data_IF_070384060198
#
_entry.id   IF_070384060198
#
_cell.length_a   1.000
_cell.length_b   1.000
_cell.length_c   1.000
_cell.angle_alpha   90.00
_cell.angle_beta   90.00
_cell.angle_gamma   90.00
#
_symmetry.space_group_name_H-M   'P 1'
#
loop_
_entity.id
_entity.type
_entity.pdbx_description
1 polymer ?
#
# COMPACT_ATOMS: atom_id res chain seq x y z
N UNK A 1 9.90 13.03 1.63
CA UNK A 1 9.51 14.40 2.57
C UNK A 1 8.33 15.10 1.41
N UNK A 2 9.56 16.20 1.42
CA UNK A 2 8.73 17.48 0.66
C UNK A 2 7.50 17.09 -0.07
N UNK A 3 8.02 16.32 -1.10
CA UNK A 3 7.22 16.34 -2.25
C UNK A 3 5.99 15.76 -2.17
N UNK A 4 5.95 14.91 -0.88
CA UNK A 4 4.64 14.01 -0.61
C UNK A 4 3.76 15.10 0.10
N UNK A 5 4.64 15.70 1.22
CA UNK A 5 3.77 17.30 1.86
C UNK A 5 3.46 18.11 0.85
N UNK A 6 3.71 18.28 -0.27
CA UNK A 6 3.05 19.57 -1.23
C UNK A 6 2.20 18.77 -1.80
N UNK A 7 1.74 17.42 -2.22
CA UNK A 7 0.62 16.72 -2.60
C UNK A 7 -0.25 16.73 -1.56
N UNK A 8 -0.25 16.85 -0.51
CA UNK A 8 -1.07 16.50 0.53
C UNK A 8 -1.38 17.82 0.63
N UNK A 9 -0.37 18.70 0.37
CA UNK A 9 -1.37 20.11 0.59
C UNK A 9 -2.11 21.01 -0.70
N UNK A 10 -1.70 20.73 -1.52
CA UNK A 10 -2.08 20.88 -2.94
C UNK A 10 -3.57 20.10 -2.86
N UNK A 11 -3.89 18.92 -2.81
CA UNK A 11 -4.74 18.18 -2.58
C UNK A 11 -5.96 18.71 -1.49
N UNK A 12 -5.54 19.20 -0.66
CA UNK A 12 -6.40 19.87 0.85
C UNK A 12 -6.72 21.34 0.45
N UNK A 13 -5.71 21.86 -0.09
CA UNK A 13 -5.81 23.73 -0.24
C UNK A 13 -6.36 23.83 -1.58
N UNK A 14 -5.52 23.36 -3.31
CA UNK A 14 -6.27 23.69 -4.19
C UNK A 14 -6.78 22.96 -5.24
N UNK A 15 -7.04 21.63 -4.63
CA UNK A 15 -8.01 20.73 -4.81
C UNK A 15 -9.43 20.48 -3.55
N UNK A 16 -9.35 21.13 -2.98
CA UNK A 16 -10.44 21.29 -2.03
C UNK A 16 -11.09 20.44 -1.32
N UNK A 17 -10.07 19.16 -1.38
CA UNK A 17 -10.36 18.25 -0.53
C UNK A 17 -10.48 18.06 1.06
N UNK A 18 -11.63 17.39 1.38
CA UNK A 18 -11.80 17.56 2.66
C UNK A 18 -10.54 16.31 3.33
N UNK A 19 -10.24 16.73 4.72
CA UNK A 19 -9.02 15.99 5.39
C UNK A 19 -9.80 14.51 5.31
N UNK A 20 -11.31 14.59 5.58
CA UNK A 20 -11.98 13.11 5.54
C UNK A 20 -12.41 12.43 4.32
N UNK A 21 -12.17 12.75 2.99
CA UNK A 21 -11.95 12.55 2.24
C UNK A 21 -10.73 11.87 1.53
N UNK A 22 -9.63 12.67 2.54
CA UNK A 22 -8.10 12.15 1.79
C UNK A 22 -8.17 10.48 2.75
N UNK A 23 -8.57 10.84 3.61
CA UNK A 23 -8.41 9.55 4.91
C UNK A 23 -9.52 8.12 4.49
N UNK A 24 -10.58 8.62 4.32
CA UNK A 24 -11.44 7.92 3.89
C UNK A 24 -11.02 7.25 2.44
N UNK A 25 -10.30 7.81 1.65
CA UNK A 25 -9.66 7.28 -0.05
C UNK A 25 -8.91 6.22 0.53
N UNK A 26 -7.31 7.19 1.07
CA UNK A 26 -6.25 6.14 1.61
C UNK A 26 -5.97 5.22 2.37
N UNK A 27 -7.37 5.69 3.11
CA UNK A 27 -7.69 4.38 3.99
C UNK A 27 -8.45 2.61 3.54
N UNK A 28 -9.48 3.11 2.92
CA UNK A 28 -9.59 2.15 1.81
C UNK A 28 -9.02 1.89 1.07
N UNK A 29 -8.58 2.63 0.41
CA UNK A 29 -7.36 1.84 -0.90
C UNK A 29 -6.23 0.56 -0.11
N UNK A 30 -5.58 1.25 1.01
CA UNK A 30 -5.13 0.23 2.01
C UNK A 30 -5.53 -1.12 2.31
N UNK A 31 -6.79 -1.01 3.12
CA UNK A 31 -7.47 -1.92 2.91
C UNK A 31 -7.60 -2.89 2.09
N UNK A 32 -8.26 -2.57 0.43
CA UNK A 32 -8.54 -2.99 0.04
C UNK A 32 -7.14 -3.79 -0.76
N UNK A 33 -6.37 -2.67 -0.91
CA UNK A 33 -4.57 -3.73 -1.00
C UNK A 33 -4.12 -4.38 0.11
N UNK A 34 -4.44 -4.25 1.49
CA UNK A 34 -3.99 -5.44 2.24
C UNK A 34 -5.24 -6.92 2.14
N UNK A 35 -6.41 -6.86 1.79
CA UNK A 35 -7.27 -7.87 1.49
C UNK A 35 -6.89 -8.58 0.23
N UNK A 36 -6.05 -7.93 -1.24
CA UNK A 36 -5.75 -8.66 -1.92
C UNK A 36 -4.90 -9.33 -1.88
N UNK A 37 -3.64 -9.04 -0.79
CA UNK A 37 -2.44 -9.51 -0.60
C UNK A 37 -2.74 -10.59 0.29
N UNK A 38 -3.66 -10.60 1.39
CA UNK A 38 -3.91 -11.44 2.29
C UNK A 38 -5.59 -11.86 2.20
N UNK A 39 -5.99 -12.91 1.30
CA UNK A 39 -7.43 -13.03 1.31
C UNK A 39 -7.75 -13.83 2.57
N UNK A 40 -8.80 -13.48 3.17
CA UNK A 40 -9.32 -13.82 4.26
C UNK A 40 -9.34 -15.60 4.94
N UNK A 41 -9.47 -16.41 3.29
CA UNK A 41 -9.62 -17.75 3.63
C UNK A 41 -8.12 -17.79 3.87
N UNK A 42 -6.84 -17.31 3.62
CA UNK A 42 -5.33 -17.75 3.70
C UNK A 42 -5.14 -17.67 5.17
N UNK A 43 -6.03 -16.65 5.86
CA UNK A 43 -5.64 -16.58 7.46
C UNK A 43 -5.93 -17.57 8.32
N UNK A 44 -5.56 -17.77 9.22
CA UNK A 44 -6.10 -18.87 10.26
C UNK A 44 -6.89 -18.09 10.98
N UNK A 45 -8.28 -18.68 11.19
CA UNK A 45 -9.44 -18.57 11.56
C UNK A 45 -9.39 -18.85 13.47
N UNK A 46 -8.53 -19.14 13.97
CA UNK A 46 -7.82 -18.48 15.75
C UNK A 46 -7.57 -17.50 15.80
N UNK A 47 -6.61 -16.97 15.38
CA UNK A 47 -6.11 -15.57 15.45
C UNK A 47 -6.71 -14.54 14.78
N UNK A 48 -6.57 -13.06 15.22
CA UNK A 48 -7.31 -11.81 14.67
C UNK A 48 -6.44 -11.32 13.91
N UNK A 49 -6.79 -9.93 13.26
CA UNK A 49 -5.38 -8.62 12.98
C UNK A 49 -5.72 -7.67 13.99
N UNK A 50 -4.69 -7.55 14.21
CA UNK A 50 -3.94 -6.09 14.95
C UNK A 50 -3.90 -4.64 14.13
N UNK A 51 -4.55 -4.12 14.37
CA UNK A 51 -4.42 -1.92 13.39
C UNK A 51 -3.78 -1.41 14.74
N UNK A 52 -2.66 -0.94 14.78
CA UNK A 52 -2.02 -0.06 15.33
C UNK A 52 -2.22 1.35 14.83
N UNK A 53 -2.72 2.49 15.45
CA UNK A 53 -2.85 3.52 15.34
C UNK A 53 -2.33 4.49 15.54
N UNK A 54 -1.80 5.44 15.14
CA UNK A 54 -1.05 6.65 15.83
C UNK A 54 -1.79 7.97 15.94
N UNK A 55 -1.28 8.97 16.11
CA UNK A 55 -1.83 10.18 16.53
C UNK A 55 -2.52 10.86 15.48
N UNK A 56 -1.68 10.95 14.07
CA UNK A 56 -1.67 11.34 13.22
C UNK A 56 -2.53 11.14 11.71
N UNK A 57 -2.36 11.40 10.39
CA UNK A 57 -3.07 11.17 9.37
C UNK A 57 -2.86 9.72 9.26
N UNK A 58 -1.53 9.10 9.49
CA UNK A 58 -1.35 7.79 9.25
C UNK A 58 -2.09 6.99 10.24
N UNK A 59 -2.61 7.29 11.56
CA UNK A 59 -3.62 6.72 12.28
C UNK A 59 -4.84 6.61 11.63
N UNK A 60 -5.01 7.63 11.44
CA UNK A 60 -6.81 8.11 10.50
C UNK A 60 -6.72 7.03 9.13
N UNK A 61 -5.80 6.77 8.22
CA UNK A 61 -5.93 5.68 7.72
C UNK A 61 -6.00 4.43 7.86
N UNK A 62 -5.38 4.12 9.24
CA UNK A 62 -5.37 2.89 9.75
C UNK A 62 -6.75 2.71 10.29
N UNK A 63 -7.45 3.88 10.96
CA UNK A 63 -9.07 3.26 11.78
C UNK A 63 -9.90 3.37 10.33
N UNK A 64 -9.26 4.07 9.12
CA UNK A 64 -10.51 3.46 7.96
C UNK A 64 -10.08 2.28 7.77
N UNK A 65 -8.76 2.27 7.32
CA UNK A 65 -8.31 0.62 7.04
C UNK A 65 -8.95 -0.57 7.71
N UNK A 66 -9.11 0.05 9.25
CA UNK A 66 -9.67 -1.09 9.97
C UNK A 66 -11.34 -1.31 10.03
N UNK A 67 -11.94 -0.18 9.37
CA UNK A 67 -13.16 0.17 9.29
C UNK A 67 -14.03 -1.02 8.05
N UNK A 68 -12.74 -0.78 7.00
CA UNK A 68 -13.21 -1.82 5.58
C UNK A 68 -12.67 -2.90 6.15
N UNK A 69 -11.86 -3.47 6.74
CA UNK A 69 -11.15 -4.50 7.01
C UNK A 69 -12.68 -5.05 7.68
N UNK A 70 -12.73 -4.97 8.91
CA UNK A 70 -14.47 -5.56 9.63
C UNK A 70 -15.18 -5.54 8.43
N UNK A 71 -15.66 -5.07 7.29
CA UNK A 71 -16.79 -4.77 6.51
C UNK A 71 -16.13 -6.50 5.52
N UNK A 72 -15.33 -5.91 4.97
CA UNK A 72 -14.33 -7.42 4.29
C UNK A 72 -15.06 -8.51 5.01
N UNK A 73 -14.94 -9.00 6.38
CA UNK A 73 -15.25 -9.56 7.22
C UNK A 73 -14.01 -10.29 7.86
N UNK A 74 -12.57 -9.74 7.87
CA UNK A 74 -11.54 -9.74 8.85
C UNK A 74 -12.17 -9.67 10.61
N UNK A 75 -11.65 -10.67 11.15
CA UNK A 75 -11.74 -10.07 12.83
C UNK A 75 -10.46 -9.44 13.35
N UNK A 76 -10.74 -8.46 13.66
CA UNK A 76 -9.84 -7.27 14.20
C UNK A 76 -9.60 -7.06 15.59
N UNK A 77 -9.02 -6.26 16.09
CA UNK A 77 -9.12 -5.23 17.33
C UNK A 77 -7.72 -4.48 16.41
N UNK A 78 -8.48 -2.93 17.67
CA UNK A 78 -7.45 -1.70 17.07
C UNK A 78 -6.82 -1.48 18.26
N UNK A 79 -5.26 -0.97 18.55
CA UNK A 79 -4.85 -0.40 19.33
C UNK A 79 -4.97 1.61 18.85
N UNK A 80 -4.91 1.54 19.47
CA UNK A 80 -5.12 3.05 19.58
C UNK A 80 -5.05 4.12 21.30
N UNK A 81 -3.69 4.37 21.21
CA UNK A 81 -3.23 4.63 22.83
C UNK A 81 -4.03 6.39 23.07
N UNK A 82 -4.01 6.67 22.50
CA UNK A 82 -4.18 8.38 22.41
C UNK A 82 -5.51 8.82 22.06
N UNK A 83 -6.28 9.64 22.58
CA UNK A 83 -7.35 10.76 22.67
C UNK A 83 -7.38 10.99 21.26
N UNK A 84 -7.96 10.95 20.24
CA UNK A 84 -7.77 12.01 19.24
C UNK A 84 -8.04 13.49 19.09
N UNK A 85 -7.10 14.39 18.64
CA UNK A 85 -7.27 15.69 18.44
C UNK A 85 -8.12 16.14 17.69
N UNK A 86 -8.47 16.05 16.52
CA UNK A 86 -9.07 16.14 15.43
C UNK A 86 -10.62 15.85 15.50
N UNK A 87 -11.37 16.90 15.02
CA UNK A 87 -12.95 16.36 14.88
C UNK A 87 -12.61 15.05 13.97
N UNK A 88 -11.90 14.96 12.37
CA UNK A 88 -11.72 14.07 11.84
C UNK A 88 -11.94 12.64 12.24
N UNK A 89 -10.68 12.64 13.44
CA UNK A 89 -10.17 11.42 13.72
C UNK A 89 -11.40 10.81 15.15
N UNK A 90 -11.46 11.63 15.84
CA UNK A 90 -12.44 11.43 16.72
C UNK A 90 -13.95 10.45 16.09
N UNK A 91 -14.38 11.33 14.54
CA UNK A 91 -15.75 10.72 14.40
C UNK A 91 -14.92 9.71 13.27
N UNK A 92 -13.74 9.12 13.25
CA UNK A 92 -13.06 7.34 12.41
C UNK A 92 -13.11 6.73 13.77
N UNK A 93 -13.13 7.15 14.69
CA UNK A 93 -13.04 6.16 16.09
C UNK A 93 -14.16 6.17 16.60
N UNK A 94 -15.11 6.70 16.44
CA UNK A 94 -17.03 6.67 16.59
C UNK A 94 -17.33 5.28 15.68
N UNK A 95 -17.08 5.86 14.47
CA UNK A 95 -17.63 4.81 13.56
C UNK A 95 -16.92 3.21 13.47
N UNK A 96 -15.68 3.36 14.34
CA UNK A 96 -15.23 2.37 14.46
C UNK A 96 -15.41 1.17 15.36
N UNK A 97 -16.11 1.84 16.74
CA UNK A 97 -17.04 1.68 17.92
C UNK A 97 -18.09 1.27 17.21
N UNK A 98 -18.96 2.28 16.53
CA UNK A 98 -20.36 1.72 15.96
C UNK A 98 -20.25 0.44 15.83
N UNK A 99 -19.18 0.03 15.10
CA UNK A 99 -18.83 -1.46 13.85
C UNK A 99 -18.46 -2.61 14.92
N UNK A 100 -18.75 -2.26 16.42
CA UNK A 100 -18.37 -3.83 17.58
C UNK A 100 -16.58 -3.96 16.65
N UNK A 101 -16.08 -3.06 16.44
CA UNK A 101 -14.54 -2.90 16.50
C UNK A 101 -13.80 -2.88 17.75
N UNK A 102 -13.38 -3.83 18.49
CA UNK A 102 -12.68 -3.90 19.89
C UNK A 102 -11.44 -3.21 19.89
N UNK A 103 -11.35 -2.68 21.07
CA UNK A 103 -9.57 -1.58 20.98
C UNK A 103 -9.20 -2.06 22.04
N UNK A 104 -8.06 -1.97 22.19
CA UNK A 104 -6.92 -2.46 23.43
C UNK A 104 -6.80 -1.07 24.13
N UNK A 105 -6.88 -1.16 25.17
CA UNK A 105 -6.60 0.02 26.24
C UNK A 105 -5.27 -0.30 26.33
N UNK A 106 -4.11 -1.17 26.25
CA UNK A 106 -2.93 -0.85 26.35
C UNK A 106 -2.09 -1.89 25.32
N UNK A 107 -0.97 -1.63 24.62
CA UNK A 107 -0.60 -2.70 23.94
C UNK A 107 -0.15 -3.92 25.12
N UNK A 108 -0.49 -5.34 24.94
CA UNK A 108 0.08 -5.99 25.55
C UNK A 108 1.72 -6.82 25.92
N UNK A 109 1.94 -6.70 27.19
CA UNK A 109 3.23 -6.12 27.60
C UNK A 109 4.54 -7.42 27.44
N UNK A 110 3.96 -8.88 26.27
CA UNK A 110 5.03 -9.37 26.25
C UNK A 110 4.37 -9.63 24.76
N UNK A 111 5.82 -9.86 24.00
CA UNK A 111 5.57 -9.89 22.42
C UNK A 111 4.65 -11.06 22.42
N UNK A 112 5.11 -12.45 22.88
CA UNK A 112 5.01 -13.42 22.88
C UNK A 112 2.93 -13.56 23.05
N UNK A 113 2.37 -12.96 23.83
CA UNK A 113 0.89 -12.71 23.16
C UNK A 113 0.12 -12.10 22.31
N UNK A 114 1.14 -11.48 21.27
CA UNK A 114 0.93 -10.88 20.04
C UNK A 114 1.50 -11.81 19.11
N UNK A 115 2.62 -12.42 19.20
CA UNK A 115 2.52 -14.01 18.69
C UNK A 115 1.18 -14.97 18.82
N UNK A 116 0.95 -15.18 19.76
CA UNK A 116 -0.40 -16.04 19.81
C UNK A 116 -1.36 -15.82 19.74
N UNK A 117 -1.64 -14.89 19.79
CA UNK A 117 -3.05 -13.77 19.02
C UNK A 117 -3.42 -13.34 18.04
N UNK A 118 -2.37 -12.76 17.46
CA UNK A 118 -2.33 -12.11 15.80
C UNK A 118 -2.45 -12.86 14.98
N UNK A 119 -2.51 -12.96 14.23
CA UNK A 119 -1.64 -13.63 12.56
C UNK A 119 -1.08 -12.74 11.64
N UNK A 120 -1.72 -11.30 11.56
CA UNK A 120 -0.97 -10.02 11.20
C UNK A 120 -1.06 -9.07 11.85
N UNK A 121 -0.12 -7.75 11.84
CA UNK A 121 -0.20 -6.96 12.78
C UNK A 121 -0.07 -5.89 11.44
N UNK A 122 -1.06 -4.79 11.39
CA UNK A 122 -1.00 -3.65 10.61
C UNK A 122 -0.59 -2.40 11.50
N UNK A 123 0.80 -2.09 10.79
CA UNK A 123 1.22 -0.81 11.55
C UNK A 123 0.78 0.38 10.73
N UNK A 124 0.23 1.89 11.85
CA UNK A 124 -0.44 2.71 11.07
C UNK A 124 0.10 4.08 12.00
N UNK A 125 0.93 3.66 12.80
CA UNK A 125 1.45 4.65 13.74
C UNK A 125 1.96 6.14 13.28
N UNK A 126 3.01 5.87 12.33
CA UNK A 126 3.66 6.68 11.84
C UNK A 126 3.63 7.09 10.75
N UNK A 127 3.81 7.98 9.75
CA UNK A 127 3.69 8.32 8.03
C UNK A 127 4.85 9.12 8.26
N UNK A 128 4.59 9.45 7.15
CA UNK A 128 5.70 9.94 6.13
C UNK A 128 6.32 11.85 6.79
N UNK A 129 5.53 12.24 7.58
CA UNK A 129 5.90 13.24 8.27
C UNK A 129 6.37 12.76 9.38
N UNK A 130 6.87 11.67 9.79
CA UNK A 130 7.37 11.52 11.00
C UNK A 130 9.33 11.66 10.82
N UNK A 131 9.38 12.34 12.39
CA UNK A 131 11.24 12.47 12.31
C UNK A 131 11.47 12.03 13.71
N UNK A 132 12.62 11.33 13.46
CA UNK A 132 13.00 10.87 14.75
C UNK A 132 13.34 11.95 16.00
N UNK A 133 13.68 11.81 17.75
CA UNK A 133 13.43 10.26 18.06
C UNK A 133 11.96 10.05 17.74
N UNK A 134 11.44 8.58 18.34
CA UNK A 134 10.48 8.16 18.49
C UNK A 134 9.77 8.73 20.17
N UNK A 135 8.72 9.38 20.04
CA UNK A 135 8.40 9.37 21.63
C UNK A 135 8.65 8.50 22.68
N UNK A 136 8.72 8.66 24.21
CA UNK A 136 8.81 7.73 24.62
C UNK A 136 7.83 6.64 25.16
N UNK A 137 6.37 7.01 24.83
CA UNK A 137 4.80 6.73 24.94
C UNK A 137 4.84 5.51 23.70
N UNK A 138 5.41 5.53 22.67
CA UNK A 138 4.75 4.69 21.72
C UNK A 138 6.74 4.15 21.13
N UNK A 139 7.21 4.65 22.04
CA UNK A 139 8.90 3.53 21.54
C UNK A 139 8.87 2.17 22.37
N UNK A 140 8.04 1.71 23.16
CA UNK A 140 7.58 0.28 23.89
C UNK A 140 6.92 -0.18 22.81
N UNK A 141 5.86 0.22 22.23
CA UNK A 141 5.09 -0.43 21.09
C UNK A 141 5.50 -0.60 19.77
N UNK A 142 6.91 0.31 19.23
CA UNK A 142 7.43 0.26 18.11
C UNK A 142 8.75 -1.02 18.48
N UNK A 143 9.14 -0.73 19.12
CA UNK A 143 10.33 -2.23 19.72
C UNK A 143 9.16 -3.56 20.09
N UNK A 144 7.98 -3.74 20.64
CA UNK A 144 7.06 -5.07 20.72
C UNK A 144 6.96 -5.62 19.13
N UNK A 145 6.46 -4.60 17.83
CA UNK A 145 6.16 -4.46 16.58
C UNK A 145 7.87 -5.08 15.75
N UNK A 146 9.22 -4.64 16.07
CA UNK A 146 10.16 -5.33 15.53
C UNK A 146 10.47 -6.48 16.49
N UNK A 147 10.29 -6.83 17.47
CA UNK A 147 10.67 -8.04 18.08
C UNK A 147 9.37 -9.18 17.38
N UNK A 148 8.59 -8.96 17.57
CA UNK A 148 7.51 -9.46 16.93
C UNK A 148 7.84 -10.99 16.10
N UNK A 149 7.33 -12.18 16.39
CA UNK A 149 7.43 -13.14 14.53
C UNK A 149 6.25 -13.13 13.92
N UNK A 150 5.22 -11.91 14.24
CA UNK A 150 4.06 -11.85 13.54
C UNK A 150 4.45 -10.97 11.93
N UNK A 151 3.86 -11.29 11.21
CA UNK A 151 4.11 -10.50 9.88
C UNK A 151 3.31 -9.43 9.86
N UNK A 152 4.32 -8.35 9.82
CA UNK A 152 3.46 -6.71 10.04
C UNK A 152 3.53 -6.14 8.65
N UNK A 153 2.98 -6.06 8.32
CA UNK A 153 1.77 -4.66 6.97
C UNK A 153 1.96 -2.98 7.66
N UNK A 154 2.93 -2.06 6.91
CA UNK A 154 3.31 -1.13 7.36
C UNK A 154 2.38 -0.16 6.57
N UNK A 155 1.51 0.31 6.32
CA UNK A 155 0.59 1.74 5.86
C UNK A 155 1.86 3.39 6.03
N UNK A 156 1.65 3.39 4.46
CA UNK A 156 2.48 4.69 4.30
C UNK A 156 4.21 4.66 4.02
N UNK A 157 4.67 4.40 5.63
CA UNK A 157 5.94 4.29 5.70
C UNK A 157 5.46 3.25 6.94
N UNK A 158 7.18 2.61 6.96
CA UNK A 158 7.37 1.67 8.45
C UNK A 158 7.83 2.45 9.41
N UNK A 159 7.15 2.11 10.73
CA UNK A 159 6.69 3.44 11.74
C UNK A 159 8.24 3.59 12.04
N UNK A 160 8.92 4.98 12.31
CA UNK A 160 10.18 4.56 13.06
C UNK A 160 11.09 5.15 12.09
N UNK A 161 10.64 4.73 10.44
CA UNK A 161 11.48 5.30 9.90
C UNK A 161 11.10 6.53 9.33
N UNK A 162 12.13 7.68 8.62
CA UNK A 162 11.99 8.93 7.90
C UNK A 162 12.11 8.60 6.78
N UNK A 163 10.96 9.33 6.35
CA UNK A 163 10.30 9.57 4.91
C UNK A 163 11.56 9.20 4.05
N UNK A 164 12.70 10.29 4.09
CA UNK A 164 13.67 10.75 3.23
C UNK A 164 15.02 10.56 3.14
N UNK A 165 15.16 9.28 4.40
CA UNK A 165 16.25 8.74 5.09
C UNK A 165 16.09 7.57 4.63
N UNK A 166 17.15 6.23 4.74
CA UNK A 166 17.31 5.18 5.13
C UNK A 166 16.93 4.91 6.52
N UNK A 167 16.62 3.93 6.74
CA UNK A 167 16.65 3.78 8.13
C UNK A 167 18.07 3.44 8.92
N UNK A 168 17.69 4.48 9.95
CA UNK A 168 19.02 5.01 10.39
C UNK A 168 18.90 4.82 12.12
N UNK A 169 18.92 3.23 12.20
CA UNK A 169 19.33 2.57 14.04
C UNK A 169 20.85 3.27 14.51
N UNK A 170 20.28 4.41 15.19
CA UNK A 170 21.68 4.39 15.85
C UNK A 170 22.12 3.31 17.25
N UNK A 171 23.29 2.73 16.59
CA UNK A 171 24.22 1.88 17.13
C UNK A 171 23.39 0.66 18.08
N UNK A 172 22.49 -0.16 17.17
CA UNK A 172 21.99 -1.18 18.32
C UNK A 172 20.96 -1.51 18.59
N UNK A 173 19.68 -0.74 17.69
CA UNK A 173 18.17 -1.09 17.90
C UNK A 173 18.14 -1.37 16.52
N UNK A 174 17.66 -3.00 16.46
CA UNK A 174 16.49 -3.02 15.55
C UNK A 174 15.13 -2.51 15.38
N UNK A 175 15.25 -2.18 13.67
CA UNK A 175 14.37 -1.10 13.23
C UNK A 175 13.08 -1.77 12.77
N UNK A 176 12.29 -1.29 12.66
CA UNK A 176 10.89 -2.11 12.11
C UNK A 176 11.21 -2.71 10.73
N UNK A 177 11.08 -3.87 10.47
CA UNK A 177 11.01 -4.54 9.19
C UNK A 177 9.72 -5.34 8.28
N UNK A 178 9.19 -4.57 8.24
CA UNK A 178 7.82 -4.71 7.76
C UNK A 178 8.03 -6.13 6.75
N UNK A 179 6.92 -7.13 6.65
CA UNK A 179 6.21 -8.12 5.61
C UNK A 179 6.23 -7.73 3.87
N UNK A 180 5.32 -6.50 4.31
CA UNK A 180 4.43 -5.69 3.55
C UNK A 180 4.50 -4.30 3.65
N UNK A 181 4.73 -3.41 2.36
CA UNK A 181 4.54 -2.36 2.54
C UNK A 181 3.58 -1.42 1.86
N UNK A 182 2.52 -0.63 2.31
CA UNK A 182 1.33 -0.28 1.39
C UNK A 182 1.93 1.50 1.28
N UNK A 183 2.18 1.99 0.33
CA UNK A 183 2.52 3.27 0.23
C UNK A 183 1.03 3.87 -0.17
N UNK A 184 0.86 4.96 0.59
CA UNK A 184 -0.23 6.06 -0.21
C UNK A 184 -0.11 7.10 -1.22
N UNK A 185 -0.42 6.98 -2.27
CA UNK A 185 -0.47 8.35 -3.27
C UNK A 185 0.80 8.02 -3.84
N UNK A 186 2.41 8.23 -3.64
CA UNK A 186 3.46 8.09 -3.81
C UNK A 186 4.38 7.01 -3.08
N UNK A 187 5.25 5.80 -3.39
CA UNK A 187 5.99 5.47 -2.53
C UNK A 187 7.33 6.75 -2.34
N UNK A 188 7.63 6.51 -1.05
CA UNK A 188 8.87 7.50 -0.16
C UNK A 188 9.94 7.09 -0.52
N UNK A 189 11.29 8.24 -0.73
CA UNK A 189 12.98 7.58 -0.83
C UNK A 189 13.11 6.52 0.31
N UNK A 190 12.54 6.43 1.40
CA UNK A 190 12.41 5.27 2.60
C UNK A 190 12.45 4.01 1.98
N UNK A 191 11.18 4.09 1.04
CA UNK A 191 10.96 2.60 0.61
C UNK A 191 11.94 1.86 -0.83
N UNK A 192 13.03 2.83 -0.64
CA UNK A 192 14.04 2.17 -1.54
C UNK A 192 14.98 1.13 -0.77
N UNK A 193 14.66 1.11 0.67
CA UNK A 193 15.18 0.42 1.30
C UNK A 193 14.40 -0.53 2.24
N UNK A 194 13.27 -0.85 1.12
CA UNK A 194 11.87 -1.89 1.75
C UNK A 194 13.08 -3.01 1.05
N UNK A 195 12.88 -4.07 2.27
CA UNK A 195 13.28 -5.59 1.67
C UNK A 195 12.62 -6.67 1.92
N UNK A 196 10.94 -6.15 2.43
CA UNK A 196 9.80 -7.16 2.62
C UNK A 196 9.43 -8.01 0.96
N UNK A 197 8.34 -8.67 1.33
CA UNK A 197 8.10 -9.97 0.34
C UNK A 197 6.95 -9.17 -0.79
N UNK A 198 6.46 -7.85 -0.28
CA UNK A 198 5.57 -6.98 -0.78
C UNK A 198 5.32 -5.52 -0.83
N UNK A 199 5.26 -5.07 -1.96
CA UNK A 199 5.25 -3.32 -2.06
C UNK A 199 4.15 -3.06 -2.68
N UNK A 200 3.15 -2.20 -2.03
CA UNK A 200 2.21 -2.08 -3.13
C UNK A 200 1.61 -0.29 -3.13
N UNK A 201 1.71 0.11 -3.91
CA UNK A 201 1.29 1.92 -4.28
C UNK A 201 -0.14 1.88 -4.42
N UNK A 202 -1.02 2.45 -3.49
CA UNK A 202 -2.32 2.63 -3.08
C UNK A 202 -3.14 3.74 -3.10
N UNK A 203 -4.43 4.69 -3.03
CA UNK A 203 -4.31 5.50 -2.93
C UNK A 203 -4.59 6.72 -4.32
N UNK A 204 -5.20 6.05 -5.37
CA UNK A 204 -5.51 6.89 -7.12
C UNK A 204 -6.67 7.76 -6.74
N UNK A 205 -5.62 8.95 -5.89
CA UNK A 205 -6.57 10.45 -5.92
C UNK A 205 -5.76 11.39 -6.46
N UNK A 206 -4.91 11.20 -7.23
CA UNK A 206 -4.12 11.98 -7.66
C UNK A 206 -4.51 12.81 -9.26
N UNK A 207 -5.05 13.78 -8.89
CA UNK A 207 -5.54 14.31 -10.49
C UNK A 207 -4.38 14.62 -11.65
N UNK A 208 -4.55 14.47 -12.66
CA UNK A 208 -3.66 14.60 -13.99
C UNK A 208 -3.11 15.73 -14.18
N UNK A 209 -3.58 17.17 -13.79
CA UNK A 209 -3.33 18.40 -13.46
C UNK A 209 -2.08 18.53 -12.15
N UNK A 210 -2.40 17.85 -11.72
CA UNK A 210 -1.22 17.75 -10.14
C UNK A 210 0.11 17.09 -10.83
N UNK A 211 -0.29 15.72 -11.35
CA UNK A 211 0.47 14.86 -11.69
C UNK A 211 1.21 15.59 -12.67
N UNK A 212 1.14 16.44 -13.35
CA UNK A 212 1.91 16.99 -14.31
C UNK A 212 2.67 18.27 -13.94
N UNK A 213 1.91 18.75 -13.23
CA UNK A 213 2.54 19.91 -12.07
C UNK A 213 3.91 19.52 -11.48
N UNK A 214 3.81 18.16 -10.65
CA UNK A 214 5.06 18.01 -10.10
C UNK A 214 5.43 17.43 -10.52
N UNK A 215 5.63 16.82 -11.67
CA UNK A 215 6.51 15.80 -12.85
C UNK A 215 6.13 14.34 -12.06
N UNK A 216 4.94 13.98 -11.86
CA UNK A 216 4.82 12.99 -11.18
C UNK A 216 4.75 11.40 -11.87
N UNK A 217 5.68 9.99 -11.59
CA UNK A 217 5.58 9.34 -12.17
C UNK A 217 5.04 8.25 -11.91
N UNK A 218 3.33 8.19 -12.25
CA UNK A 218 2.46 6.78 -11.52
C UNK A 218 2.48 5.89 -12.53
N UNK A 219 2.23 4.20 -11.94
CA UNK A 219 1.82 3.49 -12.84
C UNK A 219 0.63 3.56 -13.58
N UNK A 220 0.55 2.93 -14.52
CA UNK A 220 -0.87 2.73 -15.60
C UNK A 220 -1.89 1.85 -14.96
N UNK A 221 -2.87 2.64 -14.46
CA UNK A 221 -4.03 1.91 -13.62
C UNK A 221 -5.20 1.67 -14.41
N UNK A 222 -5.39 0.60 -14.71
CA UNK A 222 -6.58 0.13 -14.73
C UNK A 222 -8.17 0.81 -14.42
N UNK A 223 -8.89 1.01 -14.85
CA UNK A 223 -10.29 1.29 -14.16
C UNK A 223 -10.75 0.97 -13.04
N UNK A 224 -10.28 -0.45 -12.83
CA UNK A 224 -10.78 -1.65 -11.30
C UNK A 224 -9.52 -1.59 -10.43
N UNK A 225 -8.40 -0.68 -11.17
CA UNK A 225 -7.13 -1.12 -10.08
C UNK A 225 -7.81 0.46 -8.71
N UNK A 226 -7.25 -0.24 -7.40
CA UNK A 226 -7.17 1.01 -6.04
C UNK A 226 -6.29 0.79 -5.96
N UNK A 227 -5.68 -0.57 -6.04
CA UNK A 227 -3.88 -0.45 -5.27
C UNK A 227 -2.86 -1.14 -6.85
N UNK A 228 -1.65 -0.63 -6.36
CA UNK A 228 -1.17 -1.27 -8.23
C UNK A 228 0.41 -2.16 -7.18
N UNK A 229 0.62 -3.13 -7.16
CA UNK A 229 1.77 -3.96 -7.03
C UNK A 229 3.14 -3.31 -7.71
N UNK A 230 4.16 -3.24 -6.79
CA UNK A 230 5.17 -2.01 -7.20
C UNK A 230 6.10 -4.25 -6.94
N UNK A 231 6.32 -4.69 -6.11
CA UNK A 231 7.21 -5.92 -5.52
C UNK A 231 5.76 -6.66 -4.82
N UNK A 232 5.90 -8.22 -5.61
CA UNK A 232 4.91 -8.97 -5.43
C UNK A 232 5.65 -10.38 -5.34
N UNK A 233 6.45 -10.70 -4.37
CA UNK A 233 6.69 -12.49 -4.08
C UNK A 233 6.04 -13.26 -3.39
N UNK A 234 5.41 -14.33 -4.55
CA UNK A 234 4.63 -15.25 -4.01
C UNK A 234 4.94 -15.90 -2.85
N UNK A 235 4.07 -16.61 -2.18
CA UNK A 235 4.26 -17.31 -0.83
C UNK A 235 5.01 -18.46 -1.13
N UNK A 236 6.04 -18.89 -0.53
CA UNK A 236 6.72 -20.10 -0.67
C UNK A 236 8.03 -20.04 -1.71
N UNK A 237 8.50 -18.20 -1.81
CA UNK A 237 9.65 -18.42 -3.01
C UNK A 237 10.65 -17.09 -2.18
N UNK A 238 11.43 -17.51 -1.48
CA UNK A 238 12.65 -16.73 -0.78
C UNK A 238 13.06 -15.72 -1.69
N UNK A 239 12.78 -14.52 -0.84
CA UNK A 239 12.91 -12.62 -1.15
C UNK A 239 14.82 -12.98 -2.07
N UNK A 240 14.76 -13.37 -3.19
CA UNK A 240 16.09 -12.82 -3.81
C UNK A 240 16.55 -12.17 -4.67
N UNK A 241 16.80 -10.81 -3.97
CA UNK A 241 17.05 -9.79 -4.92
C UNK A 241 16.90 -8.53 -4.54
N UNK A 242 17.54 -7.25 -4.39
CA UNK A 242 17.37 -5.83 -4.18
C UNK A 242 16.27 -5.85 -5.59
N UNK A 243 15.63 -4.27 -5.30
CA UNK A 243 14.48 -4.04 -5.81
C UNK A 243 14.69 -3.29 -7.08
N UNK A 244 16.30 -3.87 -7.63
CA UNK A 244 16.42 -3.34 -8.95
C UNK A 244 16.86 -4.02 -10.20
N UNK A 245 15.68 -5.05 -9.89
CA UNK A 245 15.49 -5.94 -11.40
C UNK A 245 13.93 -6.66 -11.39
N UNK A 246 12.99 -5.87 -12.16
CA UNK A 246 11.90 -6.48 -12.04
C UNK A 246 10.98 -5.16 -12.87
N UNK A 247 11.79 -5.00 -14.45
CA UNK A 247 11.32 -4.03 -15.63
C UNK A 247 11.63 -4.26 -16.73
N UNK A 248 11.06 -5.91 -17.06
CA UNK A 248 11.41 -6.15 -18.56
C UNK A 248 10.88 -7.92 -18.54
N UNK A 249 9.18 -7.55 -18.53
CA UNK A 249 8.40 -8.70 -19.40
C UNK A 249 7.01 -8.50 -19.21
N UNK A 250 6.92 -7.78 -19.58
CA UNK A 250 5.19 -7.44 -20.20
C UNK A 250 5.64 -7.11 -21.62
N UNK A 251 6.14 -7.32 -22.95
CA UNK A 251 6.11 -7.48 -23.88
C UNK A 251 6.36 -9.14 -24.80
N UNK A 252 5.31 -9.21 -25.46
CA UNK A 252 5.27 -10.69 -25.98
C UNK A 252 5.00 -12.33 -25.45
N UNK A 253 3.84 -12.31 -25.73
CA UNK A 253 3.45 -13.67 -26.54
C UNK A 253 1.76 -13.68 -26.49
N UNK A 254 0.83 -13.30 -27.59
CA UNK A 254 -0.06 -13.82 -28.54
C UNK A 254 0.34 -15.18 -28.92
N UNK A 255 0.52 -16.33 -28.68
CA UNK A 255 -0.05 -17.35 -29.34
C UNK A 255 -0.52 -18.25 -29.36
N UNK A 256 -1.70 -18.26 -29.99
CA UNK A 256 -2.41 -19.93 -30.99
C UNK A 256 -2.13 -21.02 -29.27
N UNK A 257 -3.43 -20.90 -28.89
CA UNK A 257 -3.90 -22.45 -28.46
C UNK A 257 -5.01 -22.85 -29.68
N UNK A 258 -5.12 -23.31 -30.25
CA UNK A 258 -5.99 -24.32 -31.23
C UNK A 258 -6.76 -25.21 -30.44
N UNK A 259 -7.94 -25.27 -30.14
CA UNK A 259 -9.16 -26.30 -30.29
C UNK A 259 -10.69 -26.11 -30.94
N UNK A 260 -10.10 -27.40 -31.66
CA UNK A 260 -11.22 -27.78 -32.33
C UNK A 260 -12.43 -28.28 -32.40
N UNK A 261 -13.78 -27.10 -33.44
CA UNK A 261 -14.81 -27.75 -33.20
C UNK A 261 -15.44 -27.04 -34.95
N UNK A 262 -15.50 -28.25 -35.34
CA UNK A 262 -16.06 -28.49 -36.55
C UNK A 262 -17.41 -27.93 -36.94
N UNK A 263 -17.82 -26.80 -37.54
CA UNK A 263 -19.24 -26.75 -38.31
C UNK A 263 -19.25 -26.20 -39.65
N UNK A 264 -19.07 -27.03 -40.51
CA UNK A 264 -19.26 -26.83 -42.46
C UNK A 264 -20.14 -26.09 -42.62
N UNK A 265 -20.44 -24.88 -43.46
CA UNK A 265 -20.61 -24.99 -44.81
C UNK A 265 -21.20 -23.39 -45.55
N UNK A 266 -20.52 -23.43 -46.60
CA UNK A 266 -21.23 -22.74 -47.68
C UNK A 266 -21.40 -21.39 -47.80
N UNK A 267 -21.11 -20.15 -48.09
CA UNK A 267 -21.55 -19.00 -48.74
C UNK A 267 -20.74 -17.94 -49.94
N UNK A 268 -20.43 -17.56 -50.70
CA UNK A 268 -20.15 -17.02 -52.01
C UNK A 268 -19.50 -15.37 -51.43
N UNK A 269 -18.39 -14.95 -52.26
CA UNK A 269 -18.60 -14.00 -53.10
C UNK A 269 -18.35 -12.59 -52.97
N UNK A 270 -17.20 -12.30 -53.18
CA UNK A 270 -16.87 -10.84 -54.05
C UNK A 270 -16.31 -9.60 -53.35
N UNK A 271 -14.56 -9.76 -53.91
CA UNK A 271 -14.17 -8.78 -54.90
C UNK A 271 -14.19 -6.91 -54.36
N UNK A 272 -12.72 -6.52 -54.42
CA UNK A 272 -12.17 -5.03 -54.35
C UNK A 272 -11.30 -4.52 -53.31
N UNK A 273 -9.94 -4.42 -53.17
CA UNK A 273 -9.50 -3.76 -54.12
C UNK A 273 -8.78 -2.11 -53.89
N UNK A 274 -7.35 -2.05 -53.47
CA UNK A 274 -6.65 -0.68 -53.56
C UNK A 274 -6.21 -0.54 -51.76
N UNK A 275 -5.12 -0.33 -51.14
CA UNK A 275 -4.55 -0.34 -52.05
C UNK A 275 -3.76 1.15 -51.80
N UNK A 276 -2.67 1.86 -51.15
CA UNK A 276 -1.47 2.78 -50.89
C UNK A 276 -1.39 2.94 -49.60
N UNK A 277 -0.15 2.82 -48.31
CA UNK A 277 1.40 2.86 -49.37
C UNK A 277 1.49 4.03 -48.44
N UNK A 278 2.12 4.05 -47.22
CA UNK A 278 2.92 5.29 -46.90
C UNK A 278 4.15 4.37 -45.83
N UNK A 279 5.23 4.42 -45.94
CA UNK A 279 6.25 4.33 -45.33
C UNK A 279 6.64 5.81 -44.76
N UNK A 280 6.73 5.51 -43.19
CA UNK A 280 7.28 6.61 -42.70
C UNK A 280 8.59 5.65 -41.53
N UNK A 281 9.80 6.40 -41.73
CA UNK A 281 11.38 5.90 -41.08
C UNK A 281 10.77 5.86 -39.39
N UNK A 282 11.53 4.25 -38.91
CA UNK A 282 12.22 4.28 -37.88
C UNK A 282 13.38 5.24 -37.62
N UNK A 283 12.75 5.90 -36.31
CA UNK A 283 14.05 6.86 -35.38
C UNK A 283 13.89 5.69 -34.15
N UNK A 284 15.15 5.05 -34.32
CA UNK A 284 15.76 4.28 -32.82
C UNK A 284 16.44 5.66 -32.12
N UNK A 285 15.26 6.09 -31.16
CA UNK A 285 16.02 6.54 -30.00
C UNK A 285 16.14 5.56 -28.65
N UNK A 286 17.30 5.32 -28.18
CA UNK A 286 18.00 4.76 -27.43
C UNK A 286 17.91 6.01 -26.13
N UNK A 287 16.46 6.19 -25.29
CA UNK A 287 16.69 6.28 -24.08
C UNK A 287 16.43 5.43 -22.91
N UNK A 288 17.56 5.22 -22.25
CA UNK A 288 17.80 4.11 -21.56
C UNK A 288 17.01 5.67 -20.22
N UNK A 289 16.06 4.56 -19.33
CA UNK A 289 15.32 5.73 -18.28
C UNK A 289 14.96 4.80 -17.16
N UNK A 290 16.19 4.90 -16.02
CA UNK A 290 15.75 4.13 -14.99
C UNK A 290 14.00 5.20 -14.34
N UNK A 291 13.25 4.20 -14.01
CA UNK A 291 11.95 4.78 -13.12
C UNK A 291 12.10 4.81 -11.96
N UNK A 292 12.45 6.22 -11.48
CA UNK A 292 12.61 6.88 -10.20
C UNK A 292 11.69 8.39 -10.40
#
# INVERSE_FOLDING_TARGET
REQAEQVDSELLTEYSLSLDQLLEHGGLSAAVAFARIYPKESLTKERTLLVCCGPGNNGGFGLVCARYLKLFGYKLTVFYPKTPAKAAYRSLLNQCEKMDIPFLSYMPGDVQVLDHNYCLIVDALFGHTFQAPVRPDLADVLQKLTETAVPVVSIDVPSGWEADKAPSGSSGQHYLRPDTLISLLLPKRCSLEFAGRRHYIAGRLLPATLVNKLDLRLPTWSPQDIAFPLVDCPDGVAASGSANQLSAEASGNSAAGAASGAAAAAGAAATAAGGTGESKKTSTDKSGTNCF
#
